data_IF_406936063218
#
_entry.id   IF_406936063218
#
_cell.length_a   1.000
_cell.length_b   1.000
_cell.length_c   1.000
_cell.angle_alpha   90.00
_cell.angle_beta   90.00
_cell.angle_gamma   90.00
#
_symmetry.space_group_name_H-M   'P 1'
#
loop_
_entity.id
_entity.type
_entity.pdbx_description
1 polymer ?
#
# COMPACT_ATOMS: atom_id res chain seq x y z
N UNK A 1 18.57 18.62 -6.97
CA UNK A 1 18.02 18.11 -7.70
C UNK A 1 18.14 16.52 -8.38
N UNK A 2 17.36 15.79 -8.84
CA UNK A 2 17.80 14.04 -9.05
C UNK A 2 18.58 13.34 -10.33
N UNK A 3 17.82 14.59 -11.00
CA UNK A 3 17.96 14.38 -12.71
C UNK A 3 17.34 12.55 -13.12
N UNK A 4 16.51 12.49 -13.10
CA UNK A 4 16.07 10.85 -13.25
C UNK A 4 14.24 11.22 -14.06
N UNK A 5 13.93 10.13 -14.38
CA UNK A 5 12.54 10.03 -15.03
C UNK A 5 11.61 10.18 -14.24
N UNK A 6 10.81 10.73 -14.46
CA UNK A 6 9.70 11.28 -13.45
C UNK A 6 8.01 10.67 -14.14
N UNK A 7 7.49 10.76 -13.50
CA UNK A 7 5.68 10.02 -13.86
C UNK A 7 5.31 11.63 -13.88
N UNK A 8 4.82 12.44 -13.19
CA UNK A 8 4.18 13.40 -13.03
C UNK A 8 4.99 14.29 -12.91
N UNK A 9 4.27 15.81 -13.86
CA UNK A 9 5.33 16.41 -14.04
C UNK A 9 4.93 17.54 -13.90
N UNK A 10 5.18 19.14 -13.54
CA UNK A 10 4.59 20.30 -13.52
C UNK A 10 4.12 20.84 -14.54
N UNK A 11 3.98 20.14 -15.56
CA UNK A 11 3.61 20.85 -16.60
C UNK A 11 1.39 20.76 -16.48
N UNK A 12 0.95 19.83 -15.95
CA UNK A 12 -0.05 19.14 -15.89
C UNK A 12 -1.58 18.99 -16.82
N UNK A 13 -0.75 18.49 -17.96
CA UNK A 13 -1.40 18.37 -19.50
C UNK A 13 -1.93 17.55 -19.40
N UNK A 14 -1.51 15.99 -18.83
CA UNK A 14 -2.81 15.15 -18.74
C UNK A 14 -3.39 14.68 -17.14
N UNK A 15 -4.61 15.22 -17.11
CA UNK A 15 -5.33 14.72 -15.93
C UNK A 15 -5.36 13.60 -15.11
N UNK A 16 -5.54 12.65 -16.56
CA UNK A 16 -5.86 11.06 -15.86
C UNK A 16 -4.70 10.64 -15.28
N UNK A 17 -3.40 10.90 -16.15
CA UNK A 17 -1.75 10.58 -15.30
C UNK A 17 -1.56 10.86 -14.16
N UNK A 18 -2.13 12.07 -13.76
CA UNK A 18 -1.87 12.99 -12.32
C UNK A 18 -3.15 12.41 -11.28
N UNK A 19 -4.09 11.81 -11.71
CA UNK A 19 -5.39 11.62 -11.23
C UNK A 19 -4.82 9.98 -10.46
N UNK A 20 -4.07 8.71 -11.66
CA UNK A 20 -3.37 8.17 -11.50
C UNK A 20 -2.56 7.57 -10.24
N UNK A 21 -1.53 8.77 -10.04
CA UNK A 21 -0.76 8.86 -9.04
C UNK A 21 -1.40 9.15 -7.85
N UNK A 22 -2.39 10.58 -8.10
CA UNK A 22 -2.88 10.64 -6.62
C UNK A 22 -4.00 9.25 -6.38
N UNK A 23 -4.57 8.93 -7.18
CA UNK A 23 -5.50 7.20 -6.99
C UNK A 23 -4.31 6.41 -5.74
N UNK A 24 -3.22 6.13 -6.52
CA UNK A 24 -1.81 5.34 -6.03
C UNK A 24 -1.39 5.52 -4.80
N UNK A 25 -1.08 6.99 -4.39
CA UNK A 25 -1.03 7.50 -2.99
C UNK A 25 -2.26 7.50 -1.86
N UNK A 26 -3.65 7.69 -2.44
CA UNK A 26 -4.56 7.52 -2.16
C UNK A 26 -5.00 6.15 -1.48
N UNK A 27 -4.51 5.19 -2.05
CA UNK A 27 -5.22 3.57 -2.01
C UNK A 27 -4.65 3.25 -0.49
N UNK A 28 -4.80 1.91 -0.21
CA UNK A 28 -3.93 0.81 0.75
C UNK A 28 -2.78 0.40 0.06
N UNK A 29 -1.86 0.37 0.64
CA UNK A 29 -0.81 -0.57 0.11
C UNK A 29 -0.42 -1.28 -0.82
N UNK A 30 -1.35 -2.32 -1.30
CA UNK A 30 -1.13 -3.59 -1.96
C UNK A 30 -1.76 -3.06 -3.33
N UNK A 31 -2.86 -2.35 -3.27
CA UNK A 31 -3.77 -1.56 -4.65
C UNK A 31 -2.62 -0.54 -4.98
N UNK A 32 -1.77 0.36 -4.41
CA UNK A 32 -0.65 1.46 -4.29
C UNK A 32 0.23 0.85 -5.26
N UNK A 33 0.74 -0.55 -5.23
CA UNK A 33 1.92 -1.05 -5.20
C UNK A 33 1.45 -1.65 -6.67
N UNK A 34 -0.02 -2.32 -7.14
CA UNK A 34 -0.30 -2.99 -8.64
C UNK A 34 -0.16 -1.60 -8.96
N UNK A 35 -0.78 -0.23 -8.69
CA UNK A 35 -1.02 1.08 -9.88
C UNK A 35 0.65 1.61 -10.12
N UNK A 36 1.60 1.35 -9.13
CA UNK A 36 3.12 1.88 -9.30
C UNK A 36 3.64 0.89 -9.98
N UNK A 37 3.53 -0.73 -10.06
CA UNK A 37 4.16 -1.63 -10.69
C UNK A 37 3.59 -1.93 -12.39
N UNK A 38 2.23 -0.90 -12.58
CA UNK A 38 2.01 -1.36 -14.05
C UNK A 38 2.61 -0.03 -14.68
N UNK A 39 2.63 0.84 -14.13
CA UNK A 39 3.48 2.44 -14.60
C UNK A 39 5.25 2.37 -14.14
N UNK A 40 5.87 0.58 -14.43
CA UNK A 40 6.98 0.44 -13.68
C UNK A 40 8.07 1.47 -12.99
N UNK A 41 7.31 2.39 -12.40
CA UNK A 41 7.94 3.07 -11.00
C UNK A 41 8.73 1.92 -10.46
N UNK A 42 10.00 2.81 -9.97
CA UNK A 42 10.68 1.88 -9.23
C UNK A 42 11.18 2.56 -8.06
N UNK A 43 10.75 4.13 -7.62
CA UNK A 43 10.73 4.54 -6.06
C UNK A 43 9.63 5.60 -6.25
N UNK A 44 9.69 5.96 -4.69
CA UNK A 44 8.43 6.64 -4.73
C UNK A 44 9.19 8.33 -3.50
N UNK A 45 9.26 9.22 -4.05
CA UNK A 45 9.84 10.18 -3.08
C UNK A 45 8.41 10.80 -2.39
N UNK A 46 8.60 10.78 -1.14
CA UNK A 46 7.48 11.83 -0.43
C UNK A 46 7.87 12.84 0.89
N UNK A 47 7.55 13.78 0.47
CA UNK A 47 7.86 15.24 1.45
C UNK A 47 7.52 15.15 2.64
N UNK A 48 7.74 14.97 4.08
CA UNK A 48 7.56 14.83 5.49
C UNK A 48 7.50 15.81 6.55
N UNK A 49 7.07 16.56 6.89
CA UNK A 49 7.07 17.80 7.69
C UNK A 49 7.43 17.75 9.01
N UNK A 50 6.67 16.67 9.59
CA UNK A 50 6.12 16.14 10.86
C UNK A 50 7.23 16.68 12.21
N UNK A 51 8.78 16.18 11.21
CA UNK A 51 9.56 16.42 12.54
C UNK A 51 10.02 17.57 12.77
N UNK A 52 10.32 18.52 11.36
CA UNK A 52 10.87 19.64 11.39
C UNK A 52 9.58 20.60 12.05
N UNK A 53 8.99 20.86 11.73
CA UNK A 53 7.56 21.61 11.76
C UNK A 53 7.08 22.25 10.20
N UNK A 54 7.53 21.81 8.98
CA UNK A 54 7.54 22.31 8.00
C UNK A 54 5.60 21.55 7.56
N UNK A 55 5.36 22.67 7.10
CA UNK A 55 3.74 22.72 7.09
C UNK A 55 3.80 22.52 5.30
N UNK A 56 4.66 22.69 4.49
CA UNK A 56 4.13 22.45 2.65
C UNK A 56 4.42 20.95 2.52
N UNK A 57 4.72 20.29 3.39
CA UNK A 57 4.64 18.66 3.23
C UNK A 57 3.29 18.27 2.56
N UNK A 58 3.91 16.57 1.69
CA UNK A 58 2.63 15.96 1.13
C UNK A 58 1.32 15.49 2.39
N UNK A 59 1.47 15.12 3.51
CA UNK A 59 0.41 15.14 4.52
C UNK A 59 -0.76 16.44 4.43
N UNK A 60 -0.06 17.83 4.35
CA UNK A 60 -1.13 19.03 4.10
C UNK A 60 -1.50 19.32 2.76
N UNK A 61 -0.84 18.57 1.91
CA UNK A 61 -1.63 18.14 0.61
C UNK A 61 -2.48 17.16 -0.45
N UNK A 62 -2.38 16.35 0.86
CA UNK A 62 -2.69 15.03 0.52
C UNK A 62 -4.11 15.06 -0.07
N UNK A 63 -5.48 15.64 0.71
CA UNK A 63 -6.97 15.81 0.27
C UNK A 63 -6.92 16.22 -1.10
N UNK A 64 -5.65 16.82 -1.45
CA UNK A 64 -5.77 17.12 -2.78
C UNK A 64 -5.55 16.29 -4.15
N UNK A 65 -4.39 15.23 -3.56
CA UNK A 65 -4.40 14.15 -4.28
C UNK A 65 -6.03 13.08 -4.35
N UNK A 66 -6.30 13.27 -3.15
CA UNK A 66 -7.94 12.53 -3.20
C UNK A 66 -8.68 12.83 -3.90
N UNK A 67 -8.58 14.34 -4.13
CA UNK A 67 -10.19 14.86 -4.95
C UNK A 67 -9.33 14.84 -6.43
N UNK A 68 -8.07 14.92 -6.61
CA UNK A 68 -8.01 14.53 -8.15
C UNK A 68 -7.76 13.09 -8.51
N UNK A 69 -7.67 12.20 -7.77
CA UNK A 69 -7.74 10.74 -8.05
C UNK A 69 -9.62 10.36 -8.03
N UNK A 70 -10.22 10.60 -7.22
CA UNK A 70 -11.92 10.64 -7.08
C UNK A 70 -12.35 11.15 -8.35
N UNK A 71 -12.19 12.46 -9.06
CA UNK A 71 -12.49 13.03 -10.00
C UNK A 71 -12.52 11.73 -11.39
N UNK A 72 -11.35 11.10 -11.45
CA UNK A 72 -11.38 10.40 -12.63
C UNK A 72 -11.74 9.12 -12.29
N UNK A 73 -11.66 8.21 -10.19
CA UNK A 73 -11.80 7.05 -10.52
C UNK A 73 -12.34 7.18 -8.83
N UNK A 74 -13.66 7.01 -9.73
CA UNK A 74 -15.22 6.84 -8.36
C UNK A 74 -15.07 6.36 -7.10
N UNK A 75 -14.06 5.31 -6.72
CA UNK A 75 -14.01 4.21 -5.86
C UNK A 75 -13.03 5.11 -4.75
N UNK A 76 -12.42 6.19 -5.03
CA UNK A 76 -12.15 6.98 -4.10
C UNK A 76 -12.83 8.11 -3.65
N UNK A 77 -13.17 8.37 -2.32
CA UNK A 77 -13.93 9.44 -2.11
C UNK A 77 -13.90 9.62 -0.85
N UNK A 78 -13.33 11.79 -1.24
CA UNK A 78 -13.12 11.96 0.25
C UNK A 78 -13.95 12.03 1.37
N UNK A 79 -15.11 12.03 1.50
CA UNK A 79 -15.22 11.71 2.77
C UNK A 79 -15.15 10.10 3.37
N UNK A 80 -14.26 9.39 3.02
CA UNK A 80 -13.96 8.38 3.79
C UNK A 80 -12.58 8.49 4.55
N UNK A 81 -12.12 9.65 4.25
CA UNK A 81 -10.84 10.01 4.83
C UNK A 81 -11.28 11.15 5.59
N UNK A 82 -12.31 11.49 6.32
CA UNK A 82 -12.47 12.79 7.06
C UNK A 82 -13.37 12.10 8.03
N UNK A 83 -13.14 12.35 9.32
CA UNK A 83 -13.84 11.96 10.59
C UNK A 83 -14.68 13.12 11.10
N UNK A 84 -16.64 12.87 10.40
CA UNK A 84 -17.34 13.88 10.86
C UNK A 84 -16.62 15.65 10.23
N UNK A 85 -16.22 15.24 8.55
CA UNK A 85 -16.23 16.54 8.31
C UNK A 85 -14.11 16.86 8.63
N UNK A 86 -14.09 16.52 9.68
CA UNK A 86 -12.57 16.72 9.78
C UNK A 86 -11.05 15.86 9.56
N UNK A 87 -10.19 16.70 8.81
CA UNK A 87 -8.98 15.80 8.49
C UNK A 87 -8.27 15.35 9.61
N UNK A 88 -7.87 14.09 9.91
CA UNK A 88 -6.90 14.52 11.09
C UNK A 88 -6.23 13.36 10.79
N UNK A 89 -4.79 12.74 11.44
CA UNK A 89 -4.05 12.15 11.32
C UNK A 89 -3.73 11.32 12.80
N UNK A 90 -4.35 11.65 13.52
CA UNK A 90 -4.27 10.99 15.04
C UNK A 90 -5.39 9.50 15.22
N UNK A 91 -5.30 9.58 16.46
CA UNK A 91 -6.28 8.52 16.58
C UNK A 91 -7.63 7.88 16.29
N UNK A 92 -8.23 9.30 16.08
CA UNK A 92 -9.59 9.06 15.74
C UNK A 92 -9.89 9.29 13.97
N UNK A 93 -8.49 9.00 13.12
CA UNK A 93 -8.97 9.37 12.17
C UNK A 93 -9.18 8.46 11.37
N UNK A 94 -9.51 8.39 9.96
CA UNK A 94 -10.58 7.09 9.33
C UNK A 94 -9.68 5.98 9.24
N UNK A 95 -10.24 4.56 9.16
CA UNK A 95 -9.29 3.71 8.77
C UNK A 95 -8.48 3.70 7.50
N UNK A 96 -9.66 4.91 6.64
CA UNK A 96 -9.28 4.23 5.00
C UNK A 96 -7.81 5.82 5.46
N UNK A 97 -7.72 6.53 6.08
CA UNK A 97 -6.98 7.57 6.50
C UNK A 97 -5.75 6.96 6.75
N UNK A 98 -5.61 5.83 7.86
CA UNK A 98 -4.54 5.97 8.53
C UNK A 98 -4.20 4.25 7.29
N UNK A 99 -4.89 3.67 6.44
CA UNK A 99 -4.24 2.70 6.19
C UNK A 99 -3.90 2.98 4.32
N UNK A 100 -4.08 4.35 4.38
CA UNK A 100 -3.40 4.82 2.61
C UNK A 100 -1.99 4.92 2.67
N UNK A 101 -1.51 4.53 1.47
CA UNK A 101 -0.24 4.69 1.13
C UNK A 101 0.36 5.70 1.96
N UNK A 102 0.14 6.86 1.64
CA UNK A 102 0.90 7.79 1.97
C UNK A 102 1.00 8.54 3.39
N UNK A 103 -0.05 7.92 3.91
CA UNK A 103 -0.03 7.92 5.76
C UNK A 103 1.35 7.26 6.13
N UNK A 104 1.40 5.83 5.41
CA UNK A 104 2.06 4.59 5.71
C UNK A 104 3.43 5.60 5.16
N UNK A 105 3.65 5.68 4.41
CA UNK A 105 5.05 6.28 3.84
C UNK A 105 5.75 7.39 4.61
N UNK A 106 4.81 7.79 5.14
CA UNK A 106 5.32 9.45 5.44
C UNK A 106 5.82 9.26 6.85
N UNK A 107 4.79 8.59 7.95
CA UNK A 107 4.68 7.76 9.13
C UNK A 107 5.74 6.67 9.67
N UNK A 108 6.13 6.15 8.40
CA UNK A 108 6.88 4.99 8.87
C UNK A 108 8.68 5.14 9.65
N UNK A 109 8.10 4.38 10.94
CA UNK A 109 8.95 4.43 12.01
C UNK A 109 9.13 5.93 12.50
N UNK A 110 8.05 6.73 12.18
CA UNK A 110 8.32 7.81 12.58
C UNK A 110 7.91 7.93 14.34
N UNK A 111 7.64 6.63 15.15
CA UNK A 111 7.81 6.53 16.71
C UNK A 111 8.87 6.59 17.58
N UNK A 112 9.89 6.06 16.67
CA UNK A 112 10.95 5.57 16.68
C UNK A 112 11.80 7.22 16.59
N UNK A 113 11.29 8.34 16.74
CA UNK A 113 12.27 9.35 16.96
C UNK A 113 12.13 10.47 17.96
N UNK A 114 10.93 9.59 18.97
CA UNK A 114 10.99 10.73 20.11
C UNK A 114 10.19 9.46 21.04
N UNK A 115 9.58 8.52 20.75
CA UNK A 115 8.66 7.53 21.54
C UNK A 115 7.23 7.55 21.30
N UNK A 116 7.12 8.83 21.06
CA UNK A 116 5.66 9.18 21.07
C UNK A 116 4.82 9.05 19.21
N UNK A 117 5.99 9.19 18.52
CA UNK A 117 5.46 9.96 17.13
C UNK A 117 4.59 11.27 17.49
N UNK A 118 4.87 12.57 17.56
CA UNK A 118 4.73 13.58 17.84
C UNK A 118 4.42 14.38 16.33
N UNK A 119 3.72 14.48 15.91
CA UNK A 119 3.63 15.31 14.10
C UNK A 119 3.42 17.22 14.83
N UNK A 120 4.88 17.83 14.43
CA UNK A 120 5.09 18.79 14.92
C UNK A 120 4.05 19.75 14.32
N UNK A 121 3.82 19.79 12.97
CA UNK A 121 2.90 20.20 12.03
C UNK A 121 1.25 20.54 12.27
N UNK A 122 0.76 18.99 12.99
CA UNK A 122 -0.33 19.15 13.19
C UNK A 122 -0.58 19.17 14.48
N UNK A 123 0.34 19.08 15.52
CA UNK A 123 0.05 19.33 17.06
C UNK A 123 -0.10 18.10 18.19
N UNK A 124 -0.54 16.98 17.17
CA UNK A 124 -0.98 16.04 17.67
C UNK A 124 0.22 14.55 17.46
N UNK A 125 -0.17 13.67 18.56
CA UNK A 125 0.68 12.38 18.60
C UNK A 125 -0.37 11.36 17.35
N UNK A 126 0.16 10.91 16.67
CA UNK A 126 -0.18 9.69 15.29
C UNK A 126 -1.24 8.77 15.72
N UNK A 127 -2.18 8.25 14.68
CA UNK A 127 -2.76 7.23 15.28
C UNK A 127 -2.66 6.12 15.39
N UNK A 128 -1.97 5.72 14.30
CA UNK A 128 -1.66 4.51 14.02
C UNK A 128 0.29 4.59 13.93
N UNK A 129 0.68 3.76 15.36
CA UNK A 129 2.18 4.03 15.56
C UNK A 129 2.77 2.93 14.86
N UNK A 130 2.49 1.49 15.01
CA UNK A 130 3.58 0.26 14.20
C UNK A 130 2.74 -0.28 13.26
N UNK A 131 3.36 0.20 12.17
CA UNK A 131 2.66 -0.89 11.30
C UNK A 131 4.48 -0.91 10.15
N UNK A 132 3.96 -2.32 9.44
CA UNK A 132 5.12 -2.78 8.30
C UNK A 132 5.15 -2.16 6.87
N UNK A 133 6.06 -2.36 6.17
CA UNK A 133 5.62 -1.97 4.82
C UNK A 133 6.05 -3.40 3.95
N UNK A 134 5.16 -4.24 3.59
CA UNK A 134 5.26 -5.53 2.53
C UNK A 134 5.91 -5.07 1.20
N UNK A 135 4.88 -3.91 0.85
CA UNK A 135 5.70 -3.72 -1.06
C UNK A 135 6.16 -2.98 -0.71
N UNK A 136 6.73 -2.03 0.05
CA UNK A 136 7.91 -1.28 -0.32
C UNK A 136 9.28 -1.10 0.67
N UNK A 137 10.05 -0.29 0.37
CA UNK A 137 11.27 -0.36 1.19
C UNK A 137 11.80 0.75 1.60
N UNK A 138 11.96 1.01 2.41
CA UNK A 138 12.86 2.71 3.00
C UNK A 138 14.26 2.41 2.09
N UNK A 139 14.16 3.28 1.75
CA UNK A 139 15.84 3.12 1.06
C UNK A 139 16.91 4.70 1.37
N UNK A 140 16.29 5.18 1.64
CA UNK A 140 16.63 6.54 2.43
C UNK A 140 16.24 7.49 3.02
N UNK A 141 16.15 8.14 4.19
CA UNK A 141 15.27 9.40 4.60
C UNK A 141 16.44 9.95 5.13
N UNK A 142 16.05 11.28 5.05
CA UNK A 142 17.34 12.68 4.73
C UNK A 142 16.90 12.93 6.59
N UNK A 143 18.18 13.27 7.07
CA UNK A 143 19.06 14.22 8.75
C UNK A 143 17.60 13.98 9.89
N UNK A 144 16.62 15.39 8.59
CA UNK A 144 15.73 15.98 9.30
C UNK A 144 14.23 15.67 8.75
N UNK A 145 14.40 14.49 8.18
CA UNK A 145 13.17 13.61 7.94
C UNK A 145 12.42 14.22 6.63
N UNK A 146 12.43 15.00 6.48
CA UNK A 146 12.27 16.52 5.66
C UNK A 146 11.67 15.55 3.96
N UNK A 147 12.74 14.50 3.68
CA UNK A 147 12.22 13.81 2.64
C UNK A 147 12.67 12.31 2.36
N UNK A 148 12.11 11.46 1.86
CA UNK A 148 11.78 9.96 2.31
C UNK A 148 11.99 9.74 0.85
N UNK A 149 12.54 8.45 0.80
CA UNK A 149 12.58 7.36 -0.51
C UNK A 149 12.46 5.70 -0.23
N UNK A 150 11.08 5.85 -0.52
CA UNK A 150 11.30 4.30 -0.74
C UNK A 150 11.29 3.57 -2.02
N UNK A 151 11.64 2.37 -2.42
CA UNK A 151 11.62 1.63 -3.81
C UNK A 151 10.64 0.86 -3.49
N UNK A 152 10.06 0.06 -4.72
CA UNK A 152 9.21 -0.83 -4.60
C UNK A 152 10.18 -2.21 -4.92
N UNK A 153 9.18 -2.97 -3.59
CA UNK A 153 9.65 -4.27 -3.74
C UNK A 153 9.35 -5.37 -5.20
N UNK A 154 9.91 -5.84 -5.87
CA UNK A 154 9.15 -7.04 -7.09
C UNK A 154 8.86 -7.77 -6.57
N UNK A 155 7.46 -8.54 -7.23
CA UNK A 155 7.20 -9.00 -7.46
C UNK A 155 7.42 -10.65 -6.90
N UNK A 156 6.62 -11.40 -5.51
CA UNK A 156 6.83 -12.21 -5.54
C UNK A 156 6.80 -13.23 -6.30
N UNK A 157 8.17 -13.59 -6.70
CA UNK A 157 7.87 -15.00 -7.71
C UNK A 157 6.67 -16.33 -6.97
N UNK A 158 5.96 -16.45 -7.87
CA UNK A 158 5.12 -17.38 -7.63
C UNK A 158 5.41 -18.53 -8.30
N UNK A 159 6.36 -19.58 -6.97
CA UNK A 159 6.66 -20.62 -7.26
C UNK A 159 5.62 -21.59 -6.10
N UNK A 160 4.74 -21.65 -7.19
CA UNK A 160 3.23 -22.02 -6.47
C UNK A 160 3.14 -23.72 -7.79
N UNK A 161 3.94 -24.32 -7.48
CA UNK A 161 3.38 -25.69 -7.90
C UNK A 161 4.34 -26.76 -6.45
N UNK A 162 3.34 -26.92 -5.62
CA UNK A 162 3.09 -27.93 -4.78
C UNK A 162 2.56 -29.10 -6.06
N UNK A 163 3.60 -29.89 -6.25
CA UNK A 163 3.16 -30.79 -6.75
C UNK A 163 2.15 -31.33 -5.83
N UNK A 164 1.00 -31.75 -6.05
CA UNK A 164 0.46 -32.89 -5.44
C UNK A 164 1.13 -34.06 -5.72
N UNK A 165 1.55 -35.12 -5.46
CA UNK A 165 2.38 -36.08 -5.50
C UNK A 165 0.90 -37.41 -5.36
N UNK A 166 0.11 -37.07 -7.01
CA UNK A 166 -1.04 -38.23 -7.49
C UNK A 166 -0.70 -39.63 -7.00
N UNK A 167 -0.99 -40.01 -5.75
CA UNK A 167 -0.60 -41.59 -5.30
C UNK A 167 -1.43 -42.20 -6.60
N UNK A 168 -0.64 -42.56 -7.84
CA UNK A 168 -1.31 -43.45 -8.71
C UNK A 168 -1.32 -44.91 -7.83
N UNK A 169 -2.53 -45.12 -7.47
CA UNK A 169 -2.52 -46.69 -6.62
C UNK A 169 -3.24 -47.76 -8.09
N UNK A 170 -2.25 -48.19 -8.12
CA UNK A 170 -2.58 -49.43 -9.54
C UNK A 170 -2.91 -50.46 -8.72
N UNK A 171 -4.36 -50.20 -9.03
CA UNK A 171 -5.12 -51.19 -8.38
C UNK A 171 -4.78 -52.52 -9.97
N UNK A 172 -4.34 -53.22 -9.81
CA UNK A 172 -4.53 -54.71 -10.32
C UNK A 172 -5.49 -55.79 -10.18
N UNK A 173 -6.19 -56.24 -11.24
CA UNK A 173 -7.09 -56.94 -11.53
C UNK A 173 -6.88 -58.12 -11.38
N UNK A 174 -7.36 -58.89 -10.64
CA UNK A 174 -7.39 -60.31 -11.16
C UNK A 174 -8.77 -60.60 -11.48
N UNK A 175 -8.68 -61.05 -12.98
CA UNK A 175 -10.05 -61.88 -13.51
C UNK A 175 -9.63 -63.22 -12.46
N UNK A 176 -11.07 -64.46 -12.30
CA UNK A 176 -11.11 -65.27 -12.70
C UNK A 176 -12.73 -65.83 -11.53
N UNK A 177 -13.78 -66.36 -12.71
CA UNK A 177 -14.45 -67.59 -12.14
C UNK A 177 -15.52 -67.72 -10.97
N UNK A 178 -16.58 -67.65 -10.86
CA UNK A 178 -17.56 -68.54 -10.87
C UNK A 178 -17.95 -69.32 -9.78
N UNK A 179 -19.05 -69.40 -8.99
CA UNK A 179 -19.22 -70.06 -8.13
C UNK A 179 -20.68 -69.96 -6.93
N UNK A 180 -22.04 -70.63 -7.19
CA UNK A 180 -22.98 -70.70 -6.80
C UNK A 180 -23.17 -70.67 -5.54
N UNK A 181 -23.41 -70.40 -4.80
CA UNK A 181 -24.57 -70.79 -3.69
C UNK A 181 -25.31 -69.46 -2.52
N UNK A 182 -26.63 -69.72 -2.62
CA UNK A 182 -27.42 -69.14 -1.20
C UNK A 182 -26.92 -69.91 0.00
N UNK A 183 -27.14 -69.42 1.26
CA UNK A 183 -28.49 -69.38 2.08
C UNK A 183 -28.82 -68.61 2.96
N UNK A 184 -29.92 -68.15 3.32
CA UNK A 184 -30.23 -68.39 4.34
C UNK A 184 -29.20 -69.50 5.65
N UNK A 185 -28.39 -68.86 6.26
CA UNK A 185 -28.08 -70.07 7.05
C UNK A 185 -26.98 -69.00 8.16
#
# INVERSE_FOLDING_TARGET
MANRTVIVDNNTWNNTHIATVGTAMSSPEKAAWEIFNSLDVKYVLVVFGGLVGYPSDDINKFLWMVRIGGGVFPHIKEPDYLRDGQYRVDAQATPTMLNCLMYKLCYYRFVETDGKGFDRVRGYEIGKKHFKLTHFEEVFTTHHWMVRIYKLKPQKNRVRGKLKKLKASAKTSPTLAAGRKNPWQ
#
